data_IF_269532791251
#
_entry.id   IF_269532791251
#
_cell.length_a   1.000
_cell.length_b   1.000
_cell.length_c   1.000
_cell.angle_alpha   90.00
_cell.angle_beta   90.00
_cell.angle_gamma   90.00
#
_symmetry.space_group_name_H-M   'P 1'
#
loop_
_entity.id
_entity.type
_entity.pdbx_description
1 polymer ?
#
# COMPACT_ATOMS: atom_id res chain seq x y z
N UNK A 1 -4.04 5.61 -17.16
CA UNK A 1 -3.93 5.97 -16.03
C UNK A 1 -3.81 7.42 -16.56
N UNK A 2 -3.65 8.29 -15.07
CA UNK A 2 -3.62 9.57 -14.86
C UNK A 2 -2.31 10.02 -14.73
N UNK A 3 -1.43 9.45 -14.51
CA UNK A 3 0.48 9.46 -14.12
C UNK A 3 0.45 10.54 -13.17
N UNK A 4 -0.56 10.81 -11.91
CA UNK A 4 -0.52 12.49 -11.58
C UNK A 4 1.13 12.37 -10.69
N UNK A 5 1.37 11.36 -10.26
CA UNK A 5 2.68 11.11 -9.55
C UNK A 5 3.79 10.37 -10.41
N UNK A 6 4.85 10.78 -9.79
CA UNK A 6 6.42 10.21 -10.60
C UNK A 6 7.25 9.68 -9.34
N UNK A 7 8.23 9.15 -9.77
CA UNK A 7 9.11 8.72 -8.60
C UNK A 7 10.30 9.88 -8.81
N UNK A 8 10.61 10.69 -9.98
CA UNK A 8 11.42 11.45 -9.71
C UNK A 8 11.03 13.48 -9.48
N UNK A 9 9.76 13.41 -8.72
CA UNK A 9 8.94 14.97 -9.05
C UNK A 9 9.41 14.80 -7.36
N UNK A 10 9.75 15.92 -7.35
CA UNK A 10 9.35 16.89 -6.12
C UNK A 10 8.08 17.33 -5.57
N UNK A 11 7.69 17.50 -3.84
CA UNK A 11 6.29 17.79 -3.80
C UNK A 11 6.01 19.02 -4.28
N UNK A 12 6.53 19.81 -3.97
CA UNK A 12 6.55 21.48 -4.92
C UNK A 12 5.98 21.61 -6.14
N UNK A 13 6.20 20.43 -6.84
CA UNK A 13 5.82 20.34 -8.09
C UNK A 13 4.50 19.72 -8.46
N UNK A 14 3.80 19.35 -7.14
CA UNK A 14 2.82 19.01 -7.64
C UNK A 14 1.55 19.64 -7.39
N UNK A 15 0.41 19.81 -8.36
CA UNK A 15 -0.28 20.86 -8.02
C UNK A 15 -0.96 20.49 -7.02
N UNK A 16 -1.51 21.95 -6.10
CA UNK A 16 -1.67 21.86 -5.05
C UNK A 16 -3.51 21.56 -4.89
N UNK A 17 -4.33 21.53 -5.64
CA UNK A 17 -5.61 20.64 -5.62
C UNK A 17 -5.65 19.13 -5.88
N UNK A 18 -4.45 18.19 -6.47
CA UNK A 18 -3.40 17.16 -6.99
C UNK A 18 -3.04 16.40 -5.63
N UNK A 19 -2.52 17.22 -4.85
CA UNK A 19 -2.05 16.65 -3.30
C UNK A 19 -3.16 15.81 -2.62
N UNK A 20 -4.68 16.49 -2.76
CA UNK A 20 -5.46 15.21 -2.12
C UNK A 20 -5.55 14.13 -3.08
N UNK A 21 -5.22 13.75 -3.63
CA UNK A 21 -4.69 12.12 -4.16
C UNK A 21 -3.16 11.46 -3.64
N UNK A 22 -2.44 12.18 -2.69
CA UNK A 22 -1.58 11.69 -2.13
C UNK A 22 -1.69 10.53 -1.19
N UNK A 23 -3.09 10.82 -0.91
CA UNK A 23 -3.49 9.99 0.69
C UNK A 23 -4.33 8.43 -0.38
N UNK A 24 -4.45 8.42 -1.01
CA UNK A 24 -5.47 7.83 -1.50
C UNK A 24 -5.00 6.32 -1.10
N UNK A 25 -3.64 6.41 -1.26
CA UNK A 25 -3.25 4.87 -1.14
C UNK A 25 -3.20 4.98 0.63
N UNK A 26 -3.04 5.56 1.87
CA UNK A 26 -3.38 5.78 2.75
C UNK A 26 -4.95 5.01 3.33
N UNK A 27 -5.93 5.75 2.39
CA UNK A 27 -7.15 5.97 2.63
C UNK A 27 -7.63 4.25 2.51
N UNK A 28 -7.32 4.04 1.20
CA UNK A 28 -7.66 2.34 1.01
C UNK A 28 -6.86 1.62 1.80
N UNK A 29 -6.00 1.95 2.48
CA UNK A 29 -5.07 0.52 3.37
C UNK A 29 -5.88 0.94 4.62
N UNK A 30 -6.17 2.27 5.06
CA UNK A 30 -7.64 2.15 6.13
C UNK A 30 -8.96 1.72 6.23
N UNK A 31 -9.06 1.51 4.76
CA UNK A 31 -10.79 0.74 4.36
C UNK A 31 -10.52 -0.78 4.94
N UNK A 32 -9.32 -1.26 3.92
CA UNK A 32 -9.38 -2.63 4.41
C UNK A 32 -9.13 -3.16 6.03
N UNK A 33 -8.53 -1.97 7.27
CA UNK A 33 -8.12 -2.15 8.18
C UNK A 33 -9.84 -2.39 8.67
N UNK A 34 -10.91 -1.55 8.57
CA UNK A 34 -12.30 -1.35 8.63
C UNK A 34 -13.08 -2.66 8.14
N UNK A 35 -12.83 -3.08 6.91
CA UNK A 35 -13.71 -4.01 6.03
C UNK A 35 -14.28 -5.36 7.66
N UNK A 36 -15.85 -5.15 7.33
CA UNK A 36 -16.01 -6.51 8.19
C UNK A 36 -16.27 -7.33 7.05
N UNK A 37 -15.17 -8.48 7.64
CA UNK A 37 -15.07 -9.80 7.16
C UNK A 37 -15.04 -10.85 7.90
N UNK A 38 -15.55 -11.91 7.11
CA UNK A 38 -15.31 -13.22 7.74
C UNK A 38 -13.94 -13.51 8.35
N UNK A 39 -13.57 -14.50 9.48
CA UNK A 39 -12.42 -14.45 9.81
C UNK A 39 -11.24 -15.18 8.83
N UNK A 40 -11.56 -15.80 7.89
CA UNK A 40 -10.83 -16.58 6.76
C UNK A 40 -10.22 -14.98 5.88
N UNK A 41 -11.28 -14.64 5.26
CA UNK A 41 -10.80 -12.86 4.78
C UNK A 41 -10.05 -11.66 5.44
N UNK A 42 -10.27 -12.06 7.08
CA UNK A 42 -9.43 -11.07 7.86
C UNK A 42 -8.12 -11.26 7.74
N UNK A 43 -7.49 -11.81 7.38
CA UNK A 43 -5.94 -12.30 7.08
C UNK A 43 -5.19 -11.42 6.12
N UNK A 44 -5.89 -11.77 4.96
CA UNK A 44 -5.71 -11.41 3.57
C UNK A 44 -6.21 -9.46 3.57
N UNK A 45 -7.17 -9.25 4.38
CA UNK A 45 -7.51 -7.41 4.20
C UNK A 45 -6.22 -7.32 5.01
N UNK A 46 -6.23 -7.64 6.30
CA UNK A 46 -4.62 -7.29 7.00
C UNK A 46 -3.55 -7.00 6.29
N UNK A 47 -2.91 -8.15 5.50
CA UNK A 47 -2.26 -7.86 4.63
C UNK A 47 -2.54 -6.86 3.11
N UNK A 48 -3.73 -6.91 2.96
CA UNK A 48 -3.43 -5.63 1.60
C UNK A 48 -3.65 -4.31 2.34
N UNK A 49 -4.07 -4.05 3.40
CA UNK A 49 -3.98 -2.97 4.34
C UNK A 49 -2.67 -2.30 4.50
N UNK A 50 -1.61 -3.18 5.11
CA UNK A 50 -0.30 -3.18 5.26
C UNK A 50 0.35 -2.81 3.66
N UNK A 51 0.33 -3.66 2.83
CA UNK A 51 0.28 -3.33 1.66
C UNK A 51 -0.05 -1.54 1.12
N UNK A 52 -1.03 -1.23 1.09
CA UNK A 52 -1.68 -0.26 0.91
C UNK A 52 -0.66 1.01 0.95
N UNK A 53 -0.55 1.04 2.89
CA UNK A 53 0.51 1.79 3.84
C UNK A 53 1.40 2.10 3.08
N UNK A 54 2.34 1.13 3.23
CA UNK A 54 3.59 1.04 2.53
C UNK A 54 3.77 1.74 1.47
N UNK A 55 3.14 1.70 0.48
CA UNK A 55 2.80 2.26 -0.60
C UNK A 55 2.83 3.84 -0.60
N UNK A 56 1.91 4.14 0.17
CA UNK A 56 1.40 5.62 0.70
C UNK A 56 2.65 6.06 1.31
N UNK A 57 3.74 5.30 2.33
CA UNK A 57 4.93 5.63 2.62
C UNK A 57 6.33 5.54 1.85
N UNK A 58 6.29 4.63 0.85
CA UNK A 58 7.22 4.88 -0.30
C UNK A 58 6.65 6.30 -1.33
N UNK A 59 5.12 6.49 -1.33
CA UNK A 59 4.98 7.60 -1.94
C UNK A 59 5.51 9.14 -1.25
N UNK A 60 5.39 9.21 -0.21
CA UNK A 60 6.09 9.87 0.62
C UNK A 60 7.25 9.97 0.63
N UNK A 61 8.14 9.21 0.80
CA UNK A 61 9.55 9.04 0.70
C UNK A 61 10.25 9.94 -0.42
N UNK A 62 9.47 9.05 -1.75
CA UNK A 62 10.10 9.43 -3.34
C UNK A 62 10.20 10.81 -3.50
N UNK A 63 8.99 11.48 -2.70
CA UNK A 63 8.65 13.16 -2.64
C UNK A 63 9.11 13.55 -1.52
N UNK A 64 10.48 13.03 -1.36
CA UNK A 64 10.91 13.66 -0.04
C UNK A 64 10.32 13.98 1.66
N UNK A 65 9.32 14.06 1.48
CA UNK A 65 8.42 13.98 2.50
C UNK A 65 8.64 13.65 4.44
N UNK A 66 9.16 12.08 3.72
CA UNK A 66 9.82 11.14 4.89
C UNK A 66 11.58 10.92 4.17
N UNK A 67 12.10 10.61 5.38
CA UNK A 67 13.08 10.31 5.52
C UNK A 67 13.73 8.32 5.32
N UNK A 68 12.99 7.42 5.67
CA UNK A 68 12.57 5.94 6.20
C UNK A 68 11.79 5.77 6.11
N UNK A 69 11.26 4.11 5.28
CA UNK A 69 10.36 3.66 5.47
C UNK A 69 10.16 2.40 5.71
N UNK A 70 9.46 1.66 6.24
CA UNK A 70 9.40 0.14 6.34
C UNK A 70 10.09 -0.90 5.50
N UNK A 71 10.95 -1.51 5.25
CA UNK A 71 11.49 -1.92 4.48
C UNK A 71 10.73 -3.36 4.16
N UNK A 72 9.66 -3.79 3.40
CA UNK A 72 8.90 -5.25 3.10
C UNK A 72 10.00 -6.39 2.71
N UNK A 73 10.37 -7.21 3.29
CA UNK A 73 11.15 -8.42 2.48
C UNK A 73 10.28 -8.92 1.77
N UNK A 74 10.74 -8.71 0.21
CA UNK A 74 9.23 -8.57 -0.68
C UNK A 74 9.36 -10.25 -1.20
N UNK A 75 10.62 -11.26 -0.75
CA UNK A 75 11.15 -12.19 -1.43
C UNK A 75 10.04 -13.55 0.05
N UNK A 76 9.94 -13.18 1.05
CA UNK A 76 9.32 -14.64 1.98
C UNK A 76 8.14 -14.31 2.00
N UNK A 77 7.05 -13.15 2.30
CA UNK A 77 5.89 -13.01 2.07
C UNK A 77 5.19 -13.36 0.72
N UNK A 78 5.60 -13.37 0.23
CA UNK A 78 4.94 -13.46 -1.32
C UNK A 78 4.93 -14.84 -1.82
N UNK A 79 5.73 -15.71 -1.52
CA UNK A 79 5.84 -17.12 -1.50
C UNK A 79 4.83 -17.69 -0.72
N UNK A 80 4.75 -17.18 0.72
CA UNK A 80 3.55 -18.07 2.11
C UNK A 80 2.58 -17.71 1.25
N UNK A 81 2.38 -16.50 0.13
CA UNK A 81 1.13 -15.70 0.29
C UNK A 81 -0.01 -16.81 -1.11
N UNK A 82 1.53 -17.65 -2.35
CA UNK A 82 0.94 -18.11 -3.05
C UNK A 82 0.64 -19.23 -2.61
N UNK A 83 1.31 -20.29 -1.58
CA UNK A 83 1.11 -21.42 -0.65
C UNK A 83 0.08 -21.64 -0.11
N UNK A 84 -0.70 -20.59 0.98
CA UNK A 84 -1.77 -20.74 1.24
C UNK A 84 -2.58 -20.68 0.38
N UNK A 85 -2.79 -19.89 -0.76
CA UNK A 85 -4.25 -19.61 -1.93
C UNK A 85 -3.67 -21.34 -2.29
N UNK A 86 -3.09 -21.57 -2.38
CA UNK A 86 -2.80 -22.96 -2.95
C UNK A 86 -3.51 -24.58 -2.13
N UNK A 87 -3.64 -24.25 -0.72
CA UNK A 87 -3.77 -25.82 0.03
C UNK A 87 -5.44 -25.13 0.58
N UNK A 88 -5.97 -24.51 0.65
CA UNK A 88 -7.52 -24.17 0.49
C UNK A 88 -8.12 -24.76 -0.50
N UNK A 89 -7.61 -25.52 -1.64
CA UNK A 89 -8.50 -25.91 -2.75
C UNK A 89 -7.84 -27.88 -2.51
N UNK A 90 -8.09 -28.35 -1.78
CA UNK A 90 -7.45 -29.84 -1.32
C UNK A 90 -8.86 -30.47 -0.31
#
# INVERSE_FOLDING_TARGET
ELHLFSDNEEINEVASNELRYFILYALIGWLYEYRSSNREQRLDDIHLSISYLIKYLQLCKNYGLVKQVPIENDDDDKEKFRLHATQDRQ
#
